data_IF_645270833218
#
_entry.id   IF_645270833218
#
_cell.length_a   1.000
_cell.length_b   1.000
_cell.length_c   1.000
_cell.angle_alpha   90.00
_cell.angle_beta   90.00
_cell.angle_gamma   90.00
#
_symmetry.space_group_name_H-M   'P 1'
#
loop_
_entity.id
_entity.type
_entity.pdbx_description
1 polymer ?
#
# COMPACT_ATOMS: atom_id res chain seq x y z
N UNK A 1 16.60 -9.41 9.10
CA UNK A 1 15.78 -8.54 10.50
C UNK A 1 16.08 -7.51 10.49
N UNK A 2 14.38 -7.02 10.94
CA UNK A 2 14.66 -5.74 10.55
C UNK A 2 15.40 -4.87 11.72
N UNK A 3 15.91 -3.47 12.15
CA UNK A 3 16.73 -2.90 13.30
C UNK A 3 15.77 -2.48 14.18
N UNK A 4 16.61 -2.46 15.29
CA UNK A 4 15.85 -2.30 16.70
C UNK A 4 14.63 -0.86 16.79
N UNK A 5 14.94 0.00 15.68
CA UNK A 5 13.99 0.86 15.69
C UNK A 5 13.20 0.88 14.59
N UNK A 6 13.14 0.03 13.80
CA UNK A 6 12.33 -0.07 12.13
C UNK A 6 10.92 -0.31 12.73
N UNK A 7 10.18 -0.25 12.12
CA UNK A 7 8.88 -1.01 12.31
C UNK A 7 7.99 -1.21 10.97
N UNK A 8 7.59 -2.94 10.81
CA UNK A 8 7.15 -3.17 9.68
C UNK A 8 5.57 -2.51 9.79
N UNK A 9 4.55 -2.03 9.41
CA UNK A 9 3.23 -1.51 9.00
C UNK A 9 2.43 -1.98 7.87
N UNK A 10 1.30 -2.68 8.22
CA UNK A 10 0.22 -2.77 7.15
C UNK A 10 -0.74 -2.44 7.48
N UNK A 11 -1.68 -1.36 6.50
CA UNK A 11 -2.71 -0.68 6.46
C UNK A 11 -4.33 -1.52 6.04
N UNK A 12 -4.63 -1.52 5.71
CA UNK A 12 -6.58 -2.04 5.08
C UNK A 12 -7.23 -1.49 4.85
N UNK A 13 -7.55 -1.52 3.75
CA UNK A 13 -9.33 -1.02 3.55
C UNK A 13 -10.07 -2.13 4.07
N UNK A 14 -10.94 -2.53 5.34
CA UNK A 14 -12.15 -3.49 5.88
C UNK A 14 -13.02 -3.72 4.38
N UNK A 15 -13.35 -2.28 3.95
CA UNK A 15 -14.82 -2.24 3.12
C UNK A 15 -14.68 -2.67 1.56
N UNK A 16 -15.31 -3.87 1.28
CA UNK A 16 -15.44 -3.60 -0.33
C UNK A 16 -16.32 -2.85 -0.87
N UNK A 17 -15.77 -2.78 -2.38
CA UNK A 17 -16.46 -1.21 -3.37
C UNK A 17 -18.03 -1.63 -3.23
N UNK A 18 -18.79 -0.54 -2.15
CA UNK A 18 -20.07 -0.83 -2.30
C UNK A 18 -20.82 -1.38 -1.17
N UNK A 19 -19.77 -2.19 -0.51
CA UNK A 19 -20.50 -2.41 0.58
C UNK A 19 -21.56 -1.28 1.54
N UNK A 20 -20.59 -0.32 2.04
CA UNK A 20 -21.04 0.60 3.11
C UNK A 20 -20.95 2.35 2.12
N UNK A 21 -22.22 2.83 2.29
CA UNK A 21 -22.16 4.39 1.55
C UNK A 21 -21.32 5.25 1.99
N UNK A 22 -20.77 5.40 3.19
CA UNK A 22 -19.68 5.87 4.12
C UNK A 22 -18.46 5.36 3.92
N UNK A 23 -18.40 4.03 4.38
CA UNK A 23 -16.87 3.36 4.66
C UNK A 23 -16.30 3.08 3.49
N UNK A 24 -17.45 2.42 2.66
CA UNK A 24 -16.45 2.24 0.99
C UNK A 24 -15.65 3.38 0.51
N UNK A 25 -15.37 4.57 0.66
CA UNK A 25 -14.53 5.06 0.37
C UNK A 25 -13.12 5.65 0.47
N UNK A 26 -12.24 6.03 -0.35
CA UNK A 26 -11.12 6.26 -0.23
C UNK A 26 -10.86 7.19 1.03
N UNK A 27 -9.81 6.90 1.70
CA UNK A 27 -9.28 7.63 3.11
C UNK A 27 -7.88 8.21 2.79
N UNK A 28 -7.78 9.40 3.33
CA UNK A 28 -6.04 9.88 3.57
C UNK A 28 -6.08 10.09 5.23
N UNK A 29 -4.73 9.74 6.04
CA UNK A 29 -4.30 9.19 6.86
C UNK A 29 -2.92 10.08 7.32
N UNK A 30 -2.46 10.65 8.57
CA UNK A 30 -1.09 10.98 8.76
C UNK A 30 -0.17 9.91 9.49
N UNK A 31 0.21 9.24 9.17
CA UNK A 31 1.29 8.57 9.29
C UNK A 31 2.33 8.94 10.79
N UNK A 32 2.71 9.79 10.13
CA UNK A 32 3.22 10.85 11.87
C UNK A 32 2.12 11.30 12.79
N UNK A 33 1.23 11.71 12.80
CA UNK A 33 0.37 11.50 13.93
C UNK A 33 -0.23 10.61 14.65
N UNK A 34 -0.54 9.16 13.46
CA UNK A 34 -1.21 8.12 14.20
C UNK A 34 -0.04 7.14 15.25
N UNK A 35 1.27 7.58 14.84
CA UNK A 35 2.56 7.09 15.28
C UNK A 35 3.45 7.64 16.65
N UNK A 36 2.62 8.92 16.79
CA UNK A 36 3.64 10.17 17.46
C UNK A 36 4.21 9.89 18.49
N UNK A 37 3.74 8.70 19.42
CA UNK A 37 3.42 8.25 20.72
C UNK A 37 5.40 7.35 20.57
N UNK A 38 5.43 7.05 19.37
CA UNK A 38 6.36 5.90 19.09
C UNK A 38 7.70 6.76 19.35
N UNK A 39 7.70 8.45 18.58
CA UNK A 39 8.35 8.99 17.96
C UNK A 39 8.40 9.90 16.79
N UNK A 40 9.63 10.69 16.25
CA UNK A 40 9.55 10.77 14.82
C UNK A 40 9.68 10.00 13.92
N UNK A 41 8.86 10.34 12.70
CA UNK A 41 9.21 9.13 11.43
C UNK A 41 10.19 9.53 10.83
N UNK A 42 11.56 9.56 10.42
CA UNK A 42 12.80 9.93 9.42
C UNK A 42 12.69 9.25 8.38
N UNK A 43 12.01 8.19 8.06
CA UNK A 43 11.95 7.60 6.98
C UNK A 43 10.76 6.60 6.69
N UNK A 44 10.30 6.08 5.26
CA UNK A 44 9.05 5.13 5.04
C UNK A 44 9.24 4.56 3.06
N UNK A 45 9.79 3.45 3.76
CA UNK A 45 9.84 2.83 2.33
C UNK A 45 8.89 1.92 2.44
N UNK A 46 8.17 1.88 0.49
CA UNK A 46 6.73 1.20 0.66
C UNK A 46 7.28 -0.27 -0.31
N UNK A 47 6.62 -1.53 0.49
CA UNK A 47 7.16 -2.69 -0.14
C UNK A 47 6.08 -3.38 -0.70
N UNK A 48 6.42 -4.55 -1.21
CA UNK A 48 5.52 -5.88 -1.77
C UNK A 48 4.50 -6.38 -0.17
N UNK A 49 3.44 -6.93 -0.27
CA UNK A 49 2.88 -7.61 0.80
C UNK A 49 3.45 -8.55 1.66
N UNK A 50 4.58 -9.08 1.71
CA UNK A 50 5.33 -9.88 2.34
C UNK A 50 6.66 -9.53 2.81
N UNK A 51 6.48 -8.11 2.30
CA UNK A 51 7.88 -7.30 2.96
C UNK A 51 9.27 -7.71 2.96
N UNK A 52 9.14 -8.61 1.56
CA UNK A 52 10.50 -8.17 0.91
C UNK A 52 11.06 -7.83 -0.33
N UNK A 53 10.48 -7.02 -1.08
CA UNK A 53 10.85 -6.44 -2.42
C UNK A 53 10.08 -4.93 -1.99
N UNK A 54 11.57 -3.74 -2.55
CA UNK A 54 10.92 -2.50 -2.50
C UNK A 54 9.89 -2.57 -3.45
N UNK A 55 8.28 -1.56 -3.54
CA UNK A 55 7.47 -1.94 -4.00
C UNK A 55 7.70 -0.79 -5.69
N UNK A 56 8.59 0.18 -5.67
CA UNK A 56 9.70 0.60 -6.98
C UNK A 56 9.75 -0.78 -7.68
N UNK A 57 10.45 -1.57 -7.36
CA UNK A 57 11.08 -2.71 -7.38
C UNK A 57 10.45 -3.47 -7.96
N UNK A 58 9.27 -3.66 -7.94
CA UNK A 58 8.12 -4.71 -8.64
C UNK A 58 7.71 -4.52 -10.11
N UNK A 59 7.95 -5.59 -10.55
CA UNK A 59 7.49 -5.61 -12.32
C UNK A 59 6.25 -6.80 -12.52
N UNK A 60 5.51 -6.75 -12.88
CA UNK A 60 4.21 -7.45 -12.95
C UNK A 60 4.02 -8.00 -14.63
N UNK A 61 4.03 -9.17 -14.81
CA UNK A 61 3.75 -9.92 -16.50
C UNK A 61 2.03 -8.87 -16.51
N UNK A 62 1.97 -8.52 -17.97
CA UNK A 62 1.10 -7.85 -18.72
C UNK A 62 0.65 -8.68 -19.76
N UNK A 63 -0.57 -8.77 -19.10
CA UNK A 63 -1.49 -9.91 -20.18
C UNK A 63 -2.77 -9.56 -20.80
N UNK A 64 -2.50 -9.93 -22.68
CA UNK A 64 -3.66 -9.59 -23.22
C UNK A 64 -4.98 -10.31 -22.68
N UNK A 65 -5.82 -9.52 -22.56
CA UNK A 65 -6.63 -10.45 -22.11
C UNK A 65 -7.66 -10.58 -23.83
N UNK A 66 -8.76 -11.27 -23.39
CA UNK A 66 -9.92 -11.68 -24.82
C UNK A 66 -10.43 -10.75 -25.47
N UNK A 67 -10.58 -9.19 -24.47
CA UNK A 67 -11.55 -8.22 -25.61
C UNK A 67 -9.80 -6.99 -26.10
N UNK A 68 -8.68 -7.95 -26.28
CA UNK A 68 -7.23 -6.98 -26.93
C UNK A 68 -7.02 -5.77 -26.03
N UNK A 69 -7.52 -5.41 -25.07
CA UNK A 69 -7.41 -4.41 -23.75
C UNK A 69 -5.98 -5.07 -23.21
N UNK A 70 -4.80 -4.16 -23.64
CA UNK A 70 -3.41 -4.38 -22.59
C UNK A 70 -4.20 -3.88 -20.73
N UNK A 71 -3.95 -4.72 -19.85
CA UNK A 71 -4.22 -4.89 -18.32
C UNK A 71 -3.47 -3.38 -18.41
N UNK A 72 -3.60 -1.79 -18.21
CA UNK A 72 -3.42 -0.80 -17.87
C UNK A 72 -2.97 -0.33 -16.57
N UNK A 73 -2.13 -0.72 -16.04
CA UNK A 73 -1.79 -0.44 -14.55
C UNK A 73 -1.23 0.86 -14.72
N UNK A 74 -2.48 1.92 -14.17
CA UNK A 74 -1.58 3.07 -13.57
C UNK A 74 -0.46 3.46 -12.54
N UNK A 75 -0.01 3.62 -12.96
CA UNK A 75 1.27 4.36 -12.57
C UNK A 75 1.38 5.57 -12.34
N UNK A 76 1.08 5.69 -11.48
CA UNK A 76 0.96 7.40 -10.15
C UNK A 76 2.39 7.32 -9.63
#
# INVERSE_FOLDING_TARGET
QLGPKDYLIRVEHYFELLEDDTYSKPVTFDLQSLFKSIGLISNTVELTLSANLPLSDMRRLNWITGDGQLSEMEIS
#
